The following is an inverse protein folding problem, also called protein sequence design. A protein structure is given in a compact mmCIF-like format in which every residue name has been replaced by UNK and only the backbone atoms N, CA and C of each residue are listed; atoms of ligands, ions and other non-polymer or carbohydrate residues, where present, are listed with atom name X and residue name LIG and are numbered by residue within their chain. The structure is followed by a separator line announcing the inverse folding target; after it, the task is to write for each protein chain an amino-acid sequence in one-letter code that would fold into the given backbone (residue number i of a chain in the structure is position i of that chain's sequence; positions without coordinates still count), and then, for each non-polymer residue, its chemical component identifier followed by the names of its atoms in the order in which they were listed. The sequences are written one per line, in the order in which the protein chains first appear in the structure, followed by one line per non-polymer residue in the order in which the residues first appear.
data_IF_791770312501
#
_entry.id   IF_791770312501
#
_cell.length_a   1.000
_cell.length_b   1.000
_cell.length_c   1.000
_cell.angle_alpha   90.00
_cell.angle_beta   90.00
_cell.angle_gamma   90.00
#
_symmetry.space_group_name_H-M   'P 1'
#
loop_
_entity.id
_entity.type
_entity.pdbx_description
1 polymer ?
#
# COMPACT_ATOMS: atom_id res chain seq x y z
N UNK A 1 -25.54 21.39 5.66
CA UNK A 1 -24.91 19.63 5.63
C UNK A 1 -23.42 19.43 4.82
N UNK A 2 -22.71 20.37 4.99
CA UNK A 2 -21.85 19.64 3.95
C UNK A 2 -20.99 18.40 3.61
N UNK A 3 -21.59 17.85 2.68
CA UNK A 3 -21.11 16.43 2.21
C UNK A 3 -19.40 16.43 1.94
N UNK A 4 -19.00 15.44 2.41
CA UNK A 4 -17.40 15.78 2.93
C UNK A 4 -17.44 14.76 1.07
N UNK A 5 -16.44 15.78 0.04
CA UNK A 5 -16.80 15.60 -1.12
C UNK A 5 -15.38 14.00 -1.07
N UNK A 6 -15.95 12.80 -1.52
CA UNK A 6 -15.38 11.93 -1.14
C UNK A 6 -13.92 12.00 -2.26
N UNK A 7 -14.01 12.53 -3.02
CA UNK A 7 -12.80 13.12 -3.73
C UNK A 7 -11.40 13.68 -2.93
N UNK A 8 -11.83 14.53 -1.95
CA UNK A 8 -11.04 15.43 -0.99
C UNK A 8 -10.51 14.42 -0.32
N UNK A 9 -11.27 13.70 0.05
CA UNK A 9 -10.70 12.64 1.47
C UNK A 9 -9.88 12.01 0.45
N UNK A 10 -10.06 11.09 -0.62
CA UNK A 10 -8.78 10.14 -1.22
C UNK A 10 -7.24 11.28 -1.75
N UNK A 11 -8.16 12.26 -2.06
CA UNK A 11 -6.67 12.99 -2.09
C UNK A 11 -5.98 13.35 -1.03
N UNK A 12 -6.68 13.62 -0.05
CA UNK A 12 -5.51 14.31 1.63
C UNK A 12 -5.30 12.81 2.19
N UNK A 13 -5.79 11.89 1.75
CA UNK A 13 -5.17 10.49 2.49
C UNK A 13 -4.04 10.26 1.85
N UNK A 14 -4.10 10.00 0.58
CA UNK A 14 -3.08 9.78 -0.29
C UNK A 14 -2.21 10.44 -0.49
N UNK A 15 -2.34 12.01 -0.06
CA UNK A 15 -0.69 13.22 0.05
C UNK A 15 -0.25 12.61 1.49
N UNK A 16 -1.26 12.39 2.45
CA UNK A 16 -0.75 12.16 3.92
C UNK A 16 0.00 11.25 4.23
N UNK A 17 -0.19 9.77 3.26
CA UNK A 17 0.40 8.43 3.19
C UNK A 17 1.90 8.77 3.08
N UNK A 18 2.00 9.61 1.34
CA UNK A 18 3.16 9.78 0.77
C UNK A 18 4.23 10.81 1.68
N UNK A 19 3.43 11.35 2.95
CA UNK A 19 4.59 12.37 4.03
C UNK A 19 4.58 11.83 5.07
N UNK A 20 3.88 11.03 5.53
CA UNK A 20 4.50 10.05 6.63
C UNK A 20 4.67 8.86 6.50
N UNK A 21 5.33 8.12 7.60
CA UNK A 21 5.50 6.58 8.14
C UNK A 21 4.43 6.18 7.57
N UNK A 22 4.27 4.93 7.18
CA UNK A 22 3.04 3.72 7.48
C UNK A 22 2.30 4.11 8.71
N UNK A 23 2.99 4.12 9.60
CA UNK A 23 2.21 4.04 11.12
C UNK A 23 1.36 5.19 11.33
N UNK A 24 1.71 6.66 10.88
CA UNK A 24 1.53 8.11 10.84
C UNK A 24 0.22 8.07 10.51
N UNK A 25 0.30 7.69 8.98
CA UNK A 25 -0.29 7.37 7.67
C UNK A 25 -1.80 6.98 8.73
N UNK A 26 -1.81 5.40 9.28
CA UNK A 26 -2.99 4.84 9.91
C UNK A 26 -3.70 5.74 10.75
N UNK A 27 -2.60 6.06 11.78
CA UNK A 27 -3.12 7.15 12.88
C UNK A 27 -4.22 8.34 12.70
N UNK A 28 -3.72 8.86 11.26
CA UNK A 28 -4.41 10.44 10.54
C UNK A 28 -5.75 9.61 10.06
N UNK A 29 -5.51 8.67 9.44
CA UNK A 29 -6.82 7.89 8.83
C UNK A 29 -8.06 7.54 9.95
N UNK A 30 -6.81 6.68 11.07
CA UNK A 30 -8.12 6.53 12.28
C UNK A 30 -8.69 7.97 13.12
N UNK A 31 -8.33 9.15 13.26
CA UNK A 31 -8.41 10.36 13.37
C UNK A 31 -9.46 10.89 12.34
N UNK A 32 -9.44 10.75 11.20
CA UNK A 32 -10.55 11.28 10.30
C UNK A 32 -11.84 10.15 10.41
N UNK A 33 -12.02 9.30 10.96
CA UNK A 33 -13.20 8.50 10.97
C UNK A 33 -13.45 8.60 12.28
N UNK A 34 -12.59 9.42 13.07
CA UNK A 34 -13.32 9.64 14.59
C UNK A 34 -14.36 10.79 14.26
N UNK A 35 -13.17 11.95 13.26
CA UNK A 35 -13.94 13.11 13.32
C UNK A 35 -15.08 13.33 12.34
N UNK A 36 -15.36 12.03 11.59
CA UNK A 36 -16.51 11.47 10.80
C UNK A 36 -18.46 11.79 11.38
N UNK A 37 -19.08 12.01 11.30
CA UNK A 37 -20.42 11.80 11.93
C UNK A 37 -20.45 10.47 11.53
N UNK A 38 -21.14 9.61 12.64
CA UNK A 38 -21.09 8.30 13.21
C UNK A 38 -21.42 7.67 12.13
N UNK A 39 -23.01 7.64 11.31
CA UNK A 39 -23.06 7.18 10.27
C UNK A 39 -22.08 7.21 8.76
N UNK A 40 -21.46 7.90 8.56
CA UNK A 40 -20.66 8.32 7.47
C UNK A 40 -19.04 7.76 8.25
N UNK A 41 -18.90 7.98 9.03
CA UNK A 41 -17.40 6.80 9.50
C UNK A 41 -17.89 5.29 9.70
N UNK A 42 -19.24 4.93 10.15
CA UNK A 42 -19.21 3.42 10.02
C UNK A 42 -19.14 2.65 8.28
N UNK A 43 -19.59 3.99 7.76
CA UNK A 43 -19.57 3.00 5.91
C UNK A 43 -18.64 3.50 5.53
N UNK A 44 -17.49 4.56 5.52
CA UNK A 44 -16.41 4.65 5.61
C UNK A 44 -15.42 3.71 6.04
N UNK A 45 -15.29 3.25 6.96
CA UNK A 45 -14.47 2.37 8.03
C UNK A 45 -14.74 1.08 7.49
N UNK A 46 -15.78 0.59 7.28
CA UNK A 46 -16.36 -0.53 6.70
C UNK A 46 -16.19 -1.02 5.62
N UNK A 47 -16.15 0.01 4.61
CA UNK A 47 -16.21 0.06 3.43
C UNK A 47 -14.33 -0.18 2.83
N UNK A 48 -13.25 0.61 3.97
CA UNK A 48 -12.12 0.61 3.83
C UNK A 48 -11.39 -0.80 4.29
N UNK A 49 -11.98 -1.23 5.35
CA UNK A 49 -11.57 -2.21 6.20
C UNK A 49 -11.94 -3.42 5.12
N UNK A 50 -12.98 -3.69 4.15
CA UNK A 50 -13.58 -4.80 3.06
C UNK A 50 -12.46 -4.58 2.06
N UNK A 51 -11.99 -3.63 1.47
CA UNK A 51 -11.10 -3.01 0.33
C UNK A 51 -9.72 -3.58 0.88
N UNK A 52 -9.32 -3.16 2.32
CA UNK A 52 -7.85 -3.92 2.47
C UNK A 52 -7.79 -5.54 2.70
N UNK A 53 -8.80 -5.67 3.50
CA UNK A 53 -8.95 -7.45 3.81
C UNK A 53 -9.05 -8.12 2.25
N UNK A 54 -9.85 -7.67 1.14
CA UNK A 54 -10.00 -8.47 -0.19
C UNK A 54 -8.24 -7.76 -1.41
N UNK A 55 -8.30 -6.44 -0.83
CA UNK A 55 -6.76 -6.33 -1.54
C UNK A 55 -5.62 -7.17 -1.16
N UNK A 56 -5.41 -7.22 0.42
CA UNK A 56 -4.41 -8.12 1.25
C UNK A 56 -4.94 -10.05 0.35
N UNK A 57 -5.74 -10.13 0.62
CA UNK A 57 -6.08 -11.49 -0.46
C UNK A 57 -5.63 -11.37 -1.74
N UNK A 58 -6.00 -10.39 -2.84
CA UNK A 58 -5.52 -10.76 -3.65
C UNK A 58 -3.75 -10.92 -3.93
N UNK A 59 -3.32 -10.06 -2.97
CA UNK A 59 -2.20 -9.67 -3.26
C UNK A 59 -1.14 -10.49 -2.72
N UNK A 60 -1.51 -10.77 -1.65
CA UNK A 60 -0.31 -12.41 -1.15
C UNK A 60 -0.31 -13.49 -1.86
N UNK A 61 -1.10 -13.80 -2.79
CA UNK A 61 -1.25 -14.93 -3.99
C UNK A 61 -0.82 -14.35 -4.80
N UNK A 62 0.22 -15.23 -6.25
CA UNK A 62 0.81 -15.02 -7.17
C UNK A 62 -0.09 -16.18 -8.10
N UNK A 63 -0.40 -15.81 -9.70
CA UNK A 63 -0.61 -16.51 -10.48
C UNK A 63 0.73 -16.52 -11.25
N UNK A 64 1.00 -17.30 -11.85
CA UNK A 64 1.81 -17.34 -12.66
C UNK A 64 1.39 -18.61 -13.91
N UNK A 65 2.54 -18.44 -15.01
CA UNK A 65 1.75 -19.46 -15.90
C UNK A 65 1.89 -21.17 -15.66
N UNK A 66 3.07 -21.40 -14.43
CA UNK A 66 3.53 -22.60 -14.39
C UNK A 66 2.38 -22.68 -13.18
N UNK A 67 1.87 -21.85 -12.32
CA UNK A 67 1.12 -21.90 -10.85
C UNK A 67 -0.22 -21.55 -11.47
N UNK A 68 -0.64 -21.40 -12.45
CA UNK A 68 -2.19 -20.53 -12.80
C UNK A 68 -3.45 -21.52 -12.10
N UNK A 69 -3.05 -23.26 -12.21
CA UNK A 69 -4.40 -24.12 -11.27
C UNK A 69 -4.14 -24.04 -9.87
N UNK A 70 -2.79 -23.56 -9.20
CA UNK A 70 -2.72 -23.54 -7.23
C UNK A 70 -2.21 -22.31 -7.14
N UNK A 71 -2.72 -20.98 -7.39
CA UNK A 71 -1.59 -19.54 -6.51
C UNK A 71 -1.13 -20.19 -5.83
N UNK A 72 0.78 -19.66 -5.55
CA UNK A 72 0.84 -19.65 -4.50
C UNK A 72 1.45 -18.29 -3.75
N UNK A 73 1.52 -18.26 -2.48
CA UNK A 73 1.61 -17.17 -1.58
C UNK A 73 3.15 -16.64 -1.86
N UNK A 74 3.07 -15.33 -2.26
CA UNK A 74 4.12 -14.26 -2.47
C UNK A 74 5.47 -14.44 -1.90
N UNK A 75 5.24 -14.85 -0.15
CA UNK A 75 6.58 -14.86 0.14
C UNK A 75 6.85 -15.98 0.29
N UNK A 76 6.51 -17.53 -0.46
CA UNK A 76 6.83 -18.73 -0.69
C UNK A 76 8.25 -18.80 -1.69
N UNK A 77 8.85 -17.70 -2.20
CA UNK A 77 9.45 -17.19 -3.44
C UNK A 77 9.63 -16.27 -3.63
N UNK A 78 9.04 -14.81 -2.80
CA UNK A 78 9.99 -13.74 -3.09
C UNK A 78 10.97 -13.51 -2.38
N UNK A 79 11.83 -13.10 -3.28
CA UNK A 79 13.40 -12.01 -2.85
C UNK A 79 13.21 -10.69 -2.67
N UNK A 80 13.44 -10.03 -1.80
CA UNK A 80 13.84 -8.69 -2.07
C UNK A 80 14.83 -7.68 -3.23
N UNK A 81 13.95 -6.99 -3.65
CA UNK A 81 15.19 -6.52 -4.87
C UNK A 81 15.52 -4.92 -4.53
N UNK A 82 16.68 -5.13 -4.55
CA UNK A 82 16.93 -3.69 -4.38
C UNK A 82 16.32 -2.65 -5.81
N UNK A 83 16.34 -1.14 -5.00
CA UNK A 83 15.89 -0.14 -6.52
C UNK A 83 17.08 0.99 -6.35
N UNK A 84 17.42 0.97 -7.31
CA UNK A 84 18.56 2.25 -7.82
C UNK A 84 17.96 3.48 -7.71
N UNK A 85 18.55 4.57 -6.63
CA UNK A 85 17.72 5.71 -6.92
C UNK A 85 19.54 6.67 -6.56
N UNK A 86 19.69 7.48 -7.35
CA UNK A 86 21.09 8.59 -7.26
C UNK A 86 22.18 7.62 -7.41
N UNK A 87 22.31 6.49 -8.09
CA UNK A 87 23.76 5.71 -8.16
C UNK A 87 23.54 4.61 -7.09
N UNK A 88 22.58 5.09 -5.97
CA UNK A 88 22.83 4.29 -4.92
C UNK A 88 21.75 2.93 -4.84
N UNK A 89 21.72 1.96 -4.35
CA UNK A 89 20.64 0.99 -4.05
C UNK A 89 19.80 0.87 -2.73
N UNK A 90 18.74 1.25 -3.39
CA UNK A 90 17.54 1.62 -1.64
C UNK A 90 17.29 -0.24 -1.58
N UNK A 91 17.39 -0.41 -0.18
CA UNK A 91 16.84 -2.09 0.16
C UNK A 91 15.31 -1.84 -0.08
N UNK A 92 14.20 -2.62 -0.48
CA UNK A 92 12.53 -2.39 -0.65
C UNK A 92 12.16 -3.54 0.70
N UNK A 93 12.79 -4.30 1.64
CA UNK A 93 12.99 -5.07 2.66
C UNK A 93 11.41 -4.19 3.88
N UNK A 94 11.88 -3.04 3.62
CA UNK A 94 10.72 -1.97 4.53
C UNK A 94 10.34 -0.78 3.64
N UNK A 95 9.16 -0.43 4.04
CA UNK A 95 8.48 0.62 2.86
C UNK A 95 8.86 1.61 3.53
N UNK A 96 9.49 2.26 4.64
CA UNK A 96 10.01 2.87 5.00
C UNK A 96 10.93 3.79 4.46
N UNK A 97 12.16 2.95 3.76
CA UNK A 97 13.60 3.03 3.33
C UNK A 97 12.93 3.46 1.45
N UNK A 98 11.86 3.22 1.01
CA UNK A 98 11.51 3.84 -0.32
C UNK A 98 11.24 5.41 0.20
N UNK A 99 9.99 5.32 1.04
CA UNK A 99 9.43 6.41 1.71
C UNK A 99 10.10 7.81 2.53
N UNK A 100 11.90 7.18 2.37
CA UNK A 100 12.64 8.31 2.66
C UNK A 100 13.19 9.25 1.55
N UNK A 101 13.21 8.46 0.23
CA UNK A 101 13.25 8.80 -1.14
C UNK A 101 12.30 10.37 -1.51
N UNK A 102 10.99 10.42 -1.37
CA UNK A 102 10.53 11.45 -1.56
C UNK A 102 8.46 11.06 -2.02
N UNK A 103 8.04 12.51 -2.00
CA UNK A 103 6.59 12.16 -1.89
C UNK A 103 6.02 11.37 -2.93
N UNK A 104 6.55 11.58 -4.21
CA UNK A 104 5.95 11.11 -5.44
C UNK A 104 7.28 10.03 -5.58
N UNK A 105 7.22 8.81 -6.35
CA UNK A 105 8.15 8.06 -6.55
C UNK A 105 7.39 7.27 -7.72
N UNK A 106 8.76 7.39 -8.88
CA UNK A 106 8.32 6.61 -10.02
C UNK A 106 9.48 5.32 -10.38
N UNK A 107 8.60 4.32 -10.07
CA UNK A 107 9.59 3.01 -10.21
C UNK A 107 10.05 2.56 -12.01
N UNK A 108 11.15 2.85 -12.30
CA UNK A 108 10.91 2.46 -13.79
C UNK A 108 11.72 1.36 -13.78
N UNK A 109 12.02 0.49 -15.23
CA UNK A 109 12.56 -0.86 -15.51
C UNK A 109 12.48 -1.36 -16.65
N UNK A 110 13.16 -2.10 -17.10
CA UNK A 110 12.36 -3.10 -18.09
C UNK A 110 11.19 -3.76 -17.96
N UNK A 111 11.07 -4.72 -18.94
CA UNK A 111 9.22 -5.82 -18.70
C UNK A 111 10.36 -6.78 -18.22
N UNK A 112 9.47 -7.63 -16.92
CA UNK A 112 10.03 -8.73 -16.55
C UNK A 112 10.96 -8.30 -15.10
N UNK A 113 11.24 -7.59 -14.82
CA UNK A 113 12.30 -7.03 -13.67
C UNK A 113 11.58 -7.13 -12.43
N UNK A 114 10.39 -7.20 -12.66
CA UNK A 114 9.76 -7.57 -10.93
C UNK A 114 8.60 -6.45 -10.54
N UNK A 115 8.73 -5.07 -11.44
CA UNK A 115 8.21 -4.05 -10.61
C UNK A 115 6.60 -4.54 -10.07
N UNK A 116 6.12 -5.07 -10.50
CA UNK A 116 4.48 -5.50 -10.03
C UNK A 116 4.67 -6.36 -8.62
N UNK A 117 5.70 -6.89 -8.71
CA UNK A 117 6.07 -8.07 -7.26
C UNK A 117 6.08 -7.51 -6.35
N UNK A 118 7.10 -6.39 -6.58
CA UNK A 118 7.41 -5.43 -5.29
C UNK A 118 6.71 -4.19 -5.23
N UNK A 119 5.70 -3.95 -6.07
CA UNK A 119 4.32 -3.26 -5.70
C UNK A 119 3.24 -4.00 -4.69
N UNK A 120 3.70 -5.22 -5.03
CA UNK A 120 2.89 -6.51 -4.28
C UNK A 120 3.23 -6.08 -2.64
N UNK A 121 4.53 -6.77 -2.60
CA UNK A 121 5.57 -6.12 -1.29
C UNK A 121 4.89 -5.27 -0.69
N UNK A 122 5.55 -4.42 -1.30
CA UNK A 122 5.15 -2.95 -0.48
C UNK A 122 3.55 -2.80 0.09
N UNK A 123 2.84 -3.28 -0.64
CA UNK A 123 1.38 -2.76 -0.60
C UNK A 123 1.00 -4.06 0.99
N UNK A 124 1.94 -5.10 0.90
CA UNK A 124 1.54 -6.11 2.12
C UNK A 124 2.57 -5.75 3.43
N UNK A 125 3.55 -4.95 3.02
CA UNK A 125 4.29 -4.79 4.09
C UNK A 125 3.28 -3.46 4.71
N UNK A 126 2.98 -2.56 4.34
CA UNK A 126 2.09 -1.74 4.98
C UNK A 126 0.58 -1.56 5.16
N UNK A 127 0.83 -3.12 5.36
CA UNK A 127 -1.21 -3.39 5.78
C UNK A 127 -0.29 -4.22 6.91
N UNK A 128 1.01 -4.94 6.97
CA UNK A 128 1.23 -5.84 7.97
C UNK A 128 1.85 -4.41 8.96
N UNK A 129 2.35 -3.40 8.86
CA UNK A 129 2.95 -2.87 10.00
C UNK A 129 1.61 -1.66 10.38
N UNK A 130 0.23 -2.02 9.72
CA UNK A 130 -0.68 -1.19 10.84
C UNK A 130 -1.94 -2.33 11.61
N UNK A 131 -1.61 -3.56 11.74
CA UNK A 131 -1.92 -4.95 12.46
C UNK A 131 -1.43 -4.51 13.89
#
# INVERSE_FOLDING_TARGET
MDSIDSQQFLTNVATNIVEDSAKNAWNKIKKFFKDLDTKDSIRYKTAYEKYLINTKQKVSKIKTIIYRRAPKDLYSFYECIGVRYNGNTINTENINDILKVGNKIIVTGTGGVGKSILFKHLFLNTVAETE
#
